data_IF_644376405290
#
_entry.id   IF_644376405290
#
_cell.length_a   1.000
_cell.length_b   1.000
_cell.length_c   1.000
_cell.angle_alpha   90.00
_cell.angle_beta   90.00
_cell.angle_gamma   90.00
#
_symmetry.space_group_name_H-M   'P 1'
#
loop_
_entity.id
_entity.type
_entity.pdbx_description
1 polymer ?
#
# COMPACT_ATOMS: atom_id res chain seq x y z
N UNK A 1 -2.99 25.12 -12.55
CA UNK A 1 -2.55 23.83 -12.21
C UNK A 1 -3.18 22.85 -11.43
N UNK A 2 -4.46 22.23 -11.79
CA UNK A 2 -5.13 21.99 -10.65
C UNK A 2 -4.55 20.74 -9.74
N UNK A 3 -4.93 20.64 -8.34
CA UNK A 3 -4.78 19.74 -7.21
C UNK A 3 -4.64 17.88 -7.37
N UNK A 4 -5.85 18.07 -8.42
CA UNK A 4 -6.08 16.87 -9.01
C UNK A 4 -5.00 16.05 -9.76
N UNK A 5 -4.35 16.79 -10.84
CA UNK A 5 -3.65 16.82 -12.04
C UNK A 5 -2.28 16.17 -10.83
N UNK A 6 -1.56 17.32 -9.98
CA UNK A 6 -0.55 16.88 -9.30
C UNK A 6 -0.67 15.75 -8.70
N UNK A 7 -1.67 15.63 -8.31
CA UNK A 7 -1.59 13.78 -7.54
C UNK A 7 -2.27 12.84 -8.31
N UNK A 8 -2.50 12.77 -9.23
CA UNK A 8 -2.02 11.73 -10.60
C UNK A 8 -1.23 11.47 -11.15
N UNK A 9 -0.28 12.89 -10.93
CA UNK A 9 1.11 12.69 -11.45
C UNK A 9 2.04 12.11 -10.26
N UNK A 10 1.74 12.14 -9.22
CA UNK A 10 2.49 11.53 -7.98
C UNK A 10 2.34 9.99 -7.80
N UNK A 11 1.15 9.51 -7.88
CA UNK A 11 0.41 8.21 -8.50
C UNK A 11 1.41 7.75 -9.76
N UNK A 12 1.73 8.24 -10.64
CA UNK A 12 2.07 7.78 -11.88
C UNK A 12 3.45 7.43 -11.52
N UNK A 13 4.39 8.16 -10.33
CA UNK A 13 5.57 8.58 -10.50
C UNK A 13 6.07 7.26 -9.54
N UNK A 14 4.85 7.22 -8.15
CA UNK A 14 4.86 6.36 -7.27
C UNK A 14 5.02 4.23 -8.03
N UNK A 15 4.11 4.46 -9.23
CA UNK A 15 3.86 3.27 -9.52
C UNK A 15 4.98 3.06 -10.91
N UNK A 16 5.76 3.62 -11.51
CA UNK A 16 7.03 3.44 -12.10
C UNK A 16 8.12 3.55 -11.43
N UNK A 17 8.38 3.76 -9.97
CA UNK A 17 9.46 3.72 -8.93
C UNK A 17 8.51 3.54 -7.87
N UNK A 18 8.54 2.90 -7.18
CA UNK A 18 7.52 2.20 -6.05
C UNK A 18 8.65 2.33 -5.15
N UNK A 19 8.58 3.48 -3.86
CA UNK A 19 9.36 2.95 -3.11
C UNK A 19 8.93 1.61 -2.10
N UNK A 20 9.96 0.81 -1.70
CA UNK A 20 9.43 0.19 -0.96
C UNK A 20 9.46 -1.19 -1.99
N UNK A 21 9.67 -1.17 -3.36
CA UNK A 21 9.47 -2.71 -4.17
C UNK A 21 10.35 -3.51 -3.85
N UNK A 22 9.61 -4.71 -4.12
CA UNK A 22 10.96 -5.70 -3.72
C UNK A 22 10.50 -6.56 -2.35
N UNK A 23 11.83 -7.69 -2.38
CA UNK A 23 12.07 -8.55 -1.69
C UNK A 23 12.27 -8.12 -0.28
N UNK A 24 12.05 -8.98 1.40
CA UNK A 24 12.88 -9.16 2.37
C UNK A 24 13.59 -10.53 2.27
N UNK A 25 14.39 -10.62 2.50
CA UNK A 25 15.75 -11.93 2.34
C UNK A 25 15.40 -12.25 4.15
N UNK A 26 14.69 -13.37 4.28
CA UNK A 26 14.55 -14.06 5.73
C UNK A 26 13.13 -12.83 6.28
N UNK A 27 11.70 -12.53 5.59
CA UNK A 27 11.13 -12.04 6.09
C UNK A 27 10.40 -12.60 7.48
N UNK A 28 10.32 -11.86 8.06
CA UNK A 28 9.33 -12.58 9.52
C UNK A 28 8.52 -12.69 9.26
N UNK A 29 7.25 -11.99 8.88
CA UNK A 29 6.38 -12.57 8.05
C UNK A 29 6.07 -11.64 6.54
N UNK A 30 5.08 -12.54 5.82
CA UNK A 30 5.05 -12.76 4.13
C UNK A 30 3.50 -12.84 4.22
N UNK A 31 2.75 -11.90 3.71
CA UNK A 31 1.44 -12.17 2.96
C UNK A 31 0.99 -11.84 1.92
N UNK A 32 0.62 -12.62 1.30
CA UNK A 32 -0.51 -12.48 0.07
C UNK A 32 -1.73 -12.46 -0.25
N UNK A 33 -2.27 -11.00 -0.73
CA UNK A 33 -3.53 -10.65 -1.29
C UNK A 33 -4.13 -10.66 -2.73
N UNK A 34 -5.11 -10.70 -2.68
CA UNK A 34 -5.59 -10.86 -4.24
C UNK A 34 -6.93 -10.32 -4.60
N UNK A 35 -7.15 -9.51 -5.58
CA UNK A 35 -8.42 -9.49 -6.16
C UNK A 35 -8.90 -9.92 -7.52
N UNK A 36 -9.91 -10.78 -6.96
CA UNK A 36 -10.25 -11.68 -8.78
C UNK A 36 -10.95 -11.10 -9.08
N UNK A 37 -11.41 -10.27 -9.01
CA UNK A 37 -12.65 -8.97 -9.95
C UNK A 37 -11.68 -8.47 -10.74
N UNK A 38 -10.70 -7.83 -10.25
CA UNK A 38 -9.48 -6.94 -11.22
C UNK A 38 -8.54 -8.16 -11.41
N UNK A 39 -8.15 -8.52 -10.83
CA UNK A 39 -6.80 -9.84 -11.40
C UNK A 39 -5.45 -8.75 -10.56
N UNK A 40 -5.68 -7.59 -9.58
CA UNK A 40 -5.01 -7.09 -8.93
C UNK A 40 -3.99 -8.49 -7.90
N UNK A 41 -2.93 -8.43 -7.67
CA UNK A 41 -2.04 -8.82 -6.85
C UNK A 41 -0.86 -8.65 -5.78
N UNK A 42 -1.23 -8.54 -4.75
CA UNK A 42 -0.09 -7.57 -4.10
C UNK A 42 0.69 -8.68 -2.68
N UNK A 43 1.80 -8.92 -2.81
CA UNK A 43 2.54 -9.45 -2.06
C UNK A 43 3.32 -8.56 -0.87
N UNK A 44 3.10 -8.63 0.16
CA UNK A 44 3.88 -7.94 1.58
C UNK A 44 4.65 -8.81 2.17
N UNK A 45 5.88 -8.00 2.40
CA UNK A 45 7.13 -8.63 3.17
C UNK A 45 7.17 -7.55 4.25
N UNK A 46 7.75 -8.22 5.65
CA UNK A 46 8.02 -6.77 6.79
C UNK A 46 9.14 -7.92 7.43
N UNK A 47 9.62 -6.85 7.74
CA UNK A 47 10.99 -7.07 9.04
C UNK A 47 10.35 -6.69 10.07
N UNK A 48 10.76 -7.79 11.39
CA UNK A 48 9.97 -7.04 12.45
C UNK A 48 11.12 -7.07 13.78
N UNK A 49 10.94 -6.09 14.12
CA UNK A 49 12.45 -5.97 15.58
C UNK A 49 11.67 -5.94 16.80
N UNK A 50 11.79 -7.12 17.67
CA UNK A 50 10.39 -6.54 18.64
C UNK A 50 8.95 -6.61 18.53
N UNK A 51 8.49 -4.91 18.77
CA UNK A 51 7.18 -4.60 18.71
C UNK A 51 7.10 -3.69 17.56
N UNK A 52 8.51 -3.49 16.49
CA UNK A 52 8.14 -2.59 15.78
C UNK A 52 8.31 -3.23 14.05
N UNK A 53 7.70 -2.48 13.14
CA UNK A 53 7.99 -2.96 11.72
C UNK A 53 9.27 -1.90 11.36
N UNK A 54 10.37 -2.75 11.07
CA UNK A 54 11.97 -2.23 10.93
C UNK A 54 11.65 -2.05 9.46
N UNK A 55 10.98 -2.58 8.63
CA UNK A 55 11.37 -2.91 7.00
C UNK A 55 10.21 -3.53 6.65
N UNK A 56 9.31 -2.83 5.44
CA UNK A 56 7.74 -3.38 4.84
C UNK A 56 8.73 -3.18 3.10
N UNK A 57 8.30 -4.64 2.84
CA UNK A 57 8.78 -3.80 1.20
C UNK A 57 7.27 -4.43 0.32
N UNK A 58 6.69 -4.81 -1.34
CA UNK A 58 6.04 -5.29 -1.51
C UNK A 58 6.95 -5.34 -3.25
N UNK A 59 6.06 -7.04 -3.61
CA UNK A 59 6.42 -6.86 -5.10
C UNK A 59 4.44 -7.26 -5.33
N UNK A 60 4.15 -6.81 -6.70
CA UNK A 60 2.50 -6.38 -7.31
C UNK A 60 2.65 -6.86 -8.69
N UNK A 61 1.86 -7.38 -8.95
CA UNK A 61 1.04 -7.35 -10.09
C UNK A 61 -0.30 -6.87 -9.95
N UNK A 62 -0.28 -5.57 -10.10
CA UNK A 62 -1.50 -4.80 -9.94
C UNK A 62 -2.10 -3.54 -10.67
N UNK A 63 -2.72 -2.93 -10.55
CA UNK A 63 -3.51 -1.53 -11.19
C UNK A 63 -2.59 -0.29 -10.40
N UNK A 64 -2.41 0.81 -11.11
CA UNK A 64 -1.62 1.96 -10.98
C UNK A 64 -2.48 2.63 -9.35
N UNK A 65 -3.71 2.33 -8.99
CA UNK A 65 -3.96 2.39 -7.62
C UNK A 65 -3.79 1.31 -6.46
N UNK A 66 -3.99 0.40 -7.31
CA UNK A 66 -3.40 -0.66 -5.51
C UNK A 66 -1.86 -0.91 -5.58
N UNK A 67 -1.43 -0.49 -6.76
CA UNK A 67 0.49 -0.42 -6.31
C UNK A 67 0.41 0.76 -5.71
N UNK A 68 0.25 1.78 -6.22
CA UNK A 68 0.11 3.43 -5.49
C UNK A 68 0.03 3.26 -3.83
N UNK A 69 -1.00 2.50 -3.34
CA UNK A 69 -1.94 2.29 -2.53
C UNK A 69 -0.88 2.04 -1.60
N UNK A 70 -0.71 0.50 -1.60
CA UNK A 70 0.40 -0.81 -0.95
C UNK A 70 1.15 0.14 -0.54
N UNK A 71 2.41 0.95 -1.49
CA UNK A 71 3.77 1.83 -1.63
C UNK A 71 3.41 2.95 -0.29
N UNK A 72 2.10 3.90 -0.41
CA UNK A 72 1.49 4.27 0.54
C UNK A 72 1.24 3.92 1.85
N UNK A 73 0.89 2.66 2.12
CA UNK A 73 0.61 2.00 3.53
C UNK A 73 2.03 1.63 4.10
N UNK A 74 2.44 0.84 3.32
CA UNK A 74 4.08 0.60 3.65
C UNK A 74 4.95 1.55 4.48
N UNK A 75 4.92 2.83 3.62
CA UNK A 75 5.38 4.20 4.19
C UNK A 75 4.85 4.88 5.55
N UNK A 76 3.16 4.27 5.41
CA UNK A 76 2.92 4.49 6.68
C UNK A 76 2.95 3.81 8.27
N UNK A 77 3.30 2.59 7.83
CA UNK A 77 3.57 1.40 8.99
C UNK A 77 5.14 1.40 9.01
N UNK A 78 5.49 1.63 8.13
CA UNK A 78 7.31 1.69 8.70
C UNK A 78 7.72 2.47 9.98
N UNK A 79 8.54 1.97 10.66
CA UNK A 79 9.11 2.07 11.94
C UNK A 79 7.77 2.32 13.11
N UNK A 80 6.60 2.28 12.37
CA UNK A 80 5.09 2.06 13.82
C UNK A 80 5.69 0.73 14.91
N UNK A 81 4.70 0.58 15.57
CA UNK A 81 4.54 -0.84 16.03
C UNK A 81 3.35 -1.19 15.60
N UNK A 82 3.28 -2.85 15.92
CA UNK A 82 2.59 -3.60 15.34
C UNK A 82 0.82 -3.19 15.70
N UNK A 83 0.69 -2.64 17.05
CA UNK A 83 -0.72 -2.52 17.21
C UNK A 83 -0.79 -1.21 16.77
N UNK A 84 -0.09 0.07 16.46
CA UNK A 84 -0.25 1.46 15.80
C UNK A 84 -0.79 1.18 14.14
N UNK A 85 0.32 -0.22 13.27
CA UNK A 85 -0.27 -0.29 12.16
C UNK A 85 -1.08 -1.30 11.59
N UNK A 86 -1.64 -1.61 12.80
CA UNK A 86 -3.07 -2.76 13.30
C UNK A 86 -4.67 -1.47 12.95
N UNK A 87 -3.98 -0.51 13.67
CA UNK A 87 -5.23 1.19 14.00
C UNK A 87 -5.35 1.18 12.66
N UNK A 88 -4.25 1.15 11.69
CA UNK A 88 -4.83 1.85 10.57
C UNK A 88 -5.86 1.64 10.11
N UNK A 89 -6.98 2.27 9.66
CA UNK A 89 -8.07 2.07 9.33
C UNK A 89 -8.38 2.49 7.58
N UNK A 90 -9.13 1.74 7.17
CA UNK A 90 -9.56 1.89 5.54
C UNK A 90 -9.71 3.75 4.98
N UNK A 91 -10.26 4.09 5.68
CA UNK A 91 -10.92 5.57 5.98
C UNK A 91 -9.64 6.48 5.47
N UNK A 92 -8.22 6.14 6.42
CA UNK A 92 -7.14 6.95 6.26
C UNK A 92 -6.40 6.69 4.82
N UNK A 93 -6.74 5.48 4.44
CA UNK A 93 -6.21 5.18 2.87
C UNK A 93 -7.06 6.16 1.86
N UNK A 94 -8.65 5.88 2.11
CA UNK A 94 -9.45 6.66 1.52
C UNK A 94 -9.30 8.36 1.49
N UNK A 95 -8.62 8.89 2.24
CA UNK A 95 -8.67 10.52 2.43
C UNK A 95 -7.21 10.99 1.43
N UNK A 96 -6.64 9.97 1.77
CA UNK A 96 -4.87 9.95 0.62
C UNK A 96 -5.34 9.98 -0.74
N UNK A 97 -6.55 9.49 -0.96
CA UNK A 97 -6.86 9.26 -2.38
C UNK A 97 -7.70 10.59 -2.86
N UNK A 98 -8.07 11.14 -1.74
CA UNK A 98 -9.75 12.16 -1.73
C UNK A 98 -10.60 11.54 -1.97
N UNK A 99 -11.35 10.45 -2.04
CA UNK A 99 -12.22 10.10 -2.37
C UNK A 99 -12.86 9.04 -1.19
N UNK A 100 -13.75 9.69 -0.74
CA UNK A 100 -14.54 9.45 0.05
C UNK A 100 -16.31 8.23 0.54
N UNK A 101 -16.08 7.97 -1.41
CA UNK A 101 -17.09 7.13 -1.72
C UNK A 101 -16.65 5.73 -1.72
N UNK A 102 -17.38 4.63 -2.27
CA UNK A 102 -17.14 3.15 -2.29
C UNK A 102 -17.12 2.75 -4.42
N UNK A 103 -16.46 3.77 -4.13
CA UNK A 103 -16.46 4.03 -6.49
C UNK A 103 -16.00 2.40 -6.15
N UNK A 104 -15.94 2.69 -8.25
CA UNK A 104 -14.58 1.27 -8.66
C UNK A 104 -13.33 0.87 -8.71
N UNK A 105 -13.14 1.97 -8.09
CA UNK A 105 -11.92 1.97 -7.83
C UNK A 105 -11.05 1.70 -6.07
N UNK A 106 -12.07 1.54 -5.20
CA UNK A 106 -12.39 1.31 -3.63
C UNK A 106 -11.64 -0.05 -3.56
N UNK A 107 -12.22 -0.83 -4.19
CA UNK A 107 -11.04 -2.18 -3.38
C UNK A 107 -9.79 -2.34 -3.98
N UNK A 108 -9.09 -1.84 -5.07
CA UNK A 108 -7.81 -1.02 -5.05
C UNK A 108 -7.06 -0.82 -4.21
N UNK A 109 -7.96 0.64 -3.92
CA UNK A 109 -7.29 1.19 -2.49
C UNK A 109 -7.03 -0.02 -1.68
N UNK A 110 -7.94 -0.36 -1.05
CA UNK A 110 -7.94 -1.07 0.57
C UNK A 110 -7.27 -2.59 0.42
N UNK A 111 -7.16 -3.28 -0.68
CA UNK A 111 -6.56 -4.68 -1.37
C UNK A 111 -5.41 -4.68 0.08
N UNK A 112 -4.32 -4.09 0.03
CA UNK A 112 -3.22 -3.77 0.76
C UNK A 112 -3.35 -3.83 2.25
N UNK A 113 -4.49 -3.29 2.86
CA UNK A 113 -4.35 -3.34 4.54
C UNK A 113 -5.17 -4.59 4.90
#
# INVERSE_FOLDING_TARGET
>A
MSSQEDFMRELVRRFKNPPNYGEIENADIVSEEADYSCGDRVKLYFKIGGNRILEAKFTSEACLFCNASTSILLDLIKGKTIEEALSLKEEELLSIFKTDSKGPRYRCIILPL
#
